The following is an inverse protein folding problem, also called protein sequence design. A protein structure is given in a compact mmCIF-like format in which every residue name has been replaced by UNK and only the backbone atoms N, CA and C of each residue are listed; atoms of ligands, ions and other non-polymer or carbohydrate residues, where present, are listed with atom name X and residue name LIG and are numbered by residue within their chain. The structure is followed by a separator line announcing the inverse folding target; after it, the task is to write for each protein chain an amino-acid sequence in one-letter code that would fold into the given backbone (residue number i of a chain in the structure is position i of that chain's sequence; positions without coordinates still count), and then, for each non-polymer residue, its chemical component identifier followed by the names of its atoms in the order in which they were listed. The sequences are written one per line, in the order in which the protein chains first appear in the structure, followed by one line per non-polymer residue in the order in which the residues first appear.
data_IF_370463889077
#
_entry.id   IF_370463889077
#
_cell.length_a   1.000
_cell.length_b   1.000
_cell.length_c   1.000
_cell.angle_alpha   90.00
_cell.angle_beta   90.00
_cell.angle_gamma   90.00
#
_symmetry.space_group_name_H-M   'P 1'
#
loop_
_entity.id
_entity.type
_entity.pdbx_description
1 polymer ?
#
# COMPACT_ATOMS: atom_id res chain seq x y z
N UNK A 1 -5.97 -5.46 -12.27
CA UNK A 1 -5.10 -4.75 -11.37
C UNK A 1 -3.86 -5.32 -11.05
N UNK A 2 -2.49 -4.43 -10.44
CA UNK A 2 -1.63 -4.86 -9.93
C UNK A 2 -1.05 -4.50 -8.93
N UNK A 3 -0.45 -5.02 -8.15
CA UNK A 3 -0.64 -5.09 -6.35
C UNK A 3 0.77 -4.86 -6.30
N UNK A 4 1.14 -4.02 -4.88
CA UNK A 4 2.71 -3.95 -4.96
C UNK A 4 2.38 -3.38 -3.31
N UNK A 5 3.38 -3.78 -2.58
CA UNK A 5 3.57 -3.03 -1.23
C UNK A 5 5.17 -2.64 -1.00
N UNK A 6 5.94 -1.64 -0.23
CA UNK A 6 6.66 -1.17 0.36
C UNK A 6 6.89 -1.37 1.38
N UNK A 7 8.54 -1.48 2.47
CA UNK A 7 8.20 -1.74 3.91
C UNK A 7 8.84 -0.13 4.62
N UNK A 8 8.74 0.03 5.53
CA UNK A 8 9.24 1.41 6.20
C UNK A 8 9.61 0.61 7.25
N UNK A 9 10.68 1.01 8.47
CA UNK A 9 10.48 0.64 9.51
C UNK A 9 10.49 2.25 10.71
N UNK A 10 9.24 2.09 11.56
CA UNK A 10 9.30 3.16 11.75
C UNK A 10 9.28 3.18 13.21
N UNK A 11 10.25 4.07 13.88
CA UNK A 11 10.87 3.89 15.18
C UNK A 11 10.23 3.54 16.36
N UNK A 12 9.68 2.58 17.23
CA UNK A 12 8.24 2.40 18.32
C UNK A 12 7.54 2.32 17.57
N UNK A 13 7.36 1.40 16.55
CA UNK A 13 5.77 1.35 16.06
C UNK A 13 5.90 0.08 15.39
N UNK A 14 6.87 -0.41 15.14
CA UNK A 14 7.55 -1.47 14.04
C UNK A 14 7.53 -0.89 12.46
N UNK A 15 6.85 -2.02 11.19
CA UNK A 15 6.49 -1.43 10.16
C UNK A 15 5.53 -0.53 9.40
N UNK A 16 5.92 -0.04 8.57
CA UNK A 16 4.74 0.59 8.07
C UNK A 16 4.95 -0.13 6.52
N UNK A 17 3.42 -0.42 6.16
CA UNK A 17 3.62 -1.36 4.88
C UNK A 17 2.74 -0.21 3.85
N UNK A 18 3.30 0.04 2.94
CA UNK A 18 2.65 1.17 1.99
C UNK A 18 1.78 0.35 0.79
N UNK A 19 0.92 -0.08 0.17
CA UNK A 19 0.29 -0.89 -0.43
C UNK A 19 0.15 0.08 -1.68
N UNK A 20 -0.24 -0.47 -2.99
CA UNK A 20 -0.69 0.54 -4.00
C UNK A 20 -1.10 -0.50 -4.82
N UNK A 21 -2.45 -0.04 -5.47
CA UNK A 21 -3.19 -1.17 -6.45
C UNK A 21 -2.73 0.57 -7.74
N UNK A 22 -2.07 -0.45 -8.87
CA UNK A 22 -2.08 0.02 -10.29
C UNK A 22 -2.63 -0.67 -11.04
N UNK A 23 -3.23 0.10 -12.49
CA UNK A 23 -3.35 -0.75 -13.26
C UNK A 23 -2.12 -1.08 -14.51
N UNK A 24 -2.57 -1.54 -15.59
CA UNK A 24 -1.52 -1.77 -16.26
C UNK A 24 -0.69 -1.05 -17.17
N UNK A 25 -0.72 0.22 -16.60
CA UNK A 25 -0.10 1.09 -16.99
C UNK A 25 0.89 1.83 -16.18
N UNK A 26 0.80 1.55 -14.78
CA UNK A 26 1.50 2.11 -13.76
C UNK A 26 0.69 3.35 -13.10
N UNK A 27 -0.44 3.34 -13.48
CA UNK A 27 -1.22 3.95 -12.67
C UNK A 27 -1.92 4.11 -11.77
N UNK A 28 -1.50 4.57 -10.71
CA UNK A 28 -2.02 4.38 -9.18
C UNK A 28 -3.49 5.07 -9.14
N UNK A 29 -4.26 4.23 -8.42
CA UNK A 29 -5.55 3.91 -8.19
C UNK A 29 -5.94 4.36 -6.97
N UNK A 30 -5.47 3.21 -6.16
CA UNK A 30 -5.60 3.26 -4.56
C UNK A 30 -3.91 2.91 -3.71
N UNK A 31 -4.01 3.61 -2.74
CA UNK A 31 -2.78 3.54 -1.64
C UNK A 31 -3.65 3.20 -0.05
N UNK A 32 -3.04 2.42 0.62
CA UNK A 32 -3.20 2.39 2.00
C UNK A 32 -1.39 1.84 2.90
N UNK A 33 -1.68 2.63 3.85
CA UNK A 33 -0.59 2.30 4.97
C UNK A 33 -0.97 1.56 6.32
N UNK A 34 -0.60 0.13 6.09
CA UNK A 34 -0.76 -0.50 7.43
C UNK A 34 0.31 -0.12 8.44
N UNK A 35 0.26 -0.48 9.59
CA UNK A 35 1.76 -0.04 10.70
C UNK A 35 1.52 -1.21 11.50
N UNK A 36 1.93 -2.31 11.41
CA UNK A 36 2.08 -3.31 12.11
C UNK A 36 1.97 -3.50 13.59
N UNK A 37 2.59 -2.38 14.26
CA UNK A 37 2.83 -2.37 15.63
C UNK A 37 2.09 -1.73 16.65
N UNK A 38 0.67 -0.99 15.84
CA UNK A 38 0.09 -0.69 16.40
C UNK A 38 -1.19 -0.82 15.38
N UNK A 39 -1.45 -1.68 14.24
CA UNK A 39 -2.78 -1.73 13.72
C UNK A 39 -3.15 -0.27 12.91
N UNK A 40 -2.38 0.53 12.94
CA UNK A 40 -2.51 1.95 12.48
C UNK A 40 -2.94 1.43 10.86
N UNK A 41 -4.93 1.49 10.05
CA UNK A 41 -4.58 1.95 8.69
C UNK A 41 -5.24 3.31 8.36
N UNK A 42 -4.32 4.11 6.97
CA UNK A 42 -4.43 4.98 6.67
C UNK A 42 -4.99 5.17 5.37
N UNK A 43 -6.32 5.03 4.78
CA UNK A 43 -6.84 5.06 3.46
C UNK A 43 -6.50 6.04 2.17
N UNK A 44 -6.13 6.13 0.57
CA UNK A 44 -5.73 7.24 0.22
C UNK A 44 -6.53 6.57 -0.96
N UNK A 45 -7.74 6.91 -1.27
CA UNK A 45 -8.80 6.46 -2.49
C UNK A 45 -8.18 7.13 -3.42
N UNK A 46 -7.64 8.24 -3.74
CA UNK A 46 -7.42 8.97 -4.75
C UNK A 46 -5.69 9.95 -4.84
N UNK A 47 -4.86 9.44 -4.21
CA UNK A 47 -3.31 9.56 -4.06
C UNK A 47 -3.01 10.89 -5.31
N UNK A 48 -2.15 11.33 -4.09
CA UNK A 48 -2.15 12.83 -4.96
C UNK A 48 -0.65 12.23 -6.28
N UNK A 49 0.45 11.33 -6.09
CA UNK A 49 0.88 10.12 -6.59
C UNK A 49 0.29 9.71 -7.25
N UNK A 50 0.42 9.59 -8.53
CA UNK A 50 -0.02 8.88 -9.75
C UNK A 50 0.61 7.86 -10.50
N UNK A 51 1.80 7.89 -10.29
CA UNK A 51 2.44 7.12 -11.05
C UNK A 51 3.22 5.90 -10.08
N UNK A 52 3.05 4.20 -10.67
CA UNK A 52 3.71 3.77 -9.89
C UNK A 52 5.67 3.89 -9.98
N UNK A 53 6.90 4.03 -9.69
CA UNK A 53 8.02 4.30 -9.91
C UNK A 53 8.70 2.93 -9.27
N UNK A 54 10.22 2.95 -9.82
CA UNK A 54 11.15 1.76 -9.44
C UNK A 54 10.68 0.69 -8.48
N UNK A 55 9.60 0.07 -9.54
CA UNK A 55 8.62 -1.67 -9.55
C UNK A 55 9.51 -2.53 -8.87
N UNK A 56 10.48 -2.12 -9.57
CA UNK A 56 11.61 -3.46 -9.34
C UNK A 56 12.07 -3.96 -7.60
N UNK A 57 11.52 -2.46 -7.01
CA UNK A 57 12.00 -2.15 -5.27
C UNK A 57 10.98 -2.43 -4.51
N UNK A 58 9.92 -2.36 -5.06
CA UNK A 58 8.32 -2.69 -4.73
C UNK A 58 8.29 -4.69 -4.02
N UNK A 59 7.83 -5.00 -2.89
CA UNK A 59 7.31 -6.71 -2.89
C UNK A 59 6.18 -6.17 -3.55
N UNK A 60 6.03 -7.81 -4.45
CA UNK A 60 4.72 -7.86 -5.26
C UNK A 60 3.52 -8.18 -3.47
N UNK A 61 2.11 -7.46 -3.76
CA UNK A 61 1.26 -8.12 -2.88
C UNK A 61 0.42 -8.70 -3.69
N UNK A 62 -0.79 -9.26 -2.83
CA UNK A 62 -1.86 -9.86 -3.32
C UNK A 62 -3.53 -8.57 -3.55
N UNK A 63 -4.03 -9.14 -4.34
CA UNK A 63 -5.76 -8.46 -4.25
C UNK A 63 -6.52 -8.30 -2.99
N UNK A 64 -6.17 -9.90 -2.58
CA UNK A 64 -6.67 -10.26 -0.96
C UNK A 64 -6.17 -9.31 0.11
N UNK A 65 -5.31 -9.44 -0.27
CA UNK A 65 -4.16 -8.40 1.12
C UNK A 65 -4.51 -7.21 1.18
N UNK A 66 -4.22 -7.15 0.03
CA UNK A 66 -4.88 -5.36 -0.15
C UNK A 66 -5.92 -4.90 0.04
N UNK A 67 -7.33 -5.75 0.01
CA UNK A 67 -8.67 -5.83 -0.03
C UNK A 67 -8.85 -5.68 1.47
N UNK A 68 -8.38 -6.86 1.97
CA UNK A 68 -8.66 -6.95 3.34
C UNK A 68 -8.09 -5.64 4.29
N UNK A 69 -6.88 -5.16 4.30
CA UNK A 69 -6.66 -4.29 4.59
C UNK A 69 -7.60 -3.14 4.30
N UNK A 70 -8.10 -2.87 3.47
CA UNK A 70 -8.85 -1.53 2.93
C UNK A 70 -10.29 -2.12 3.65
N UNK A 71 -10.68 -2.52 3.54
CA UNK A 71 -12.05 -3.36 3.92
C UNK A 71 -11.75 -2.72 5.53
N UNK A 72 -10.88 -3.11 6.24
CA UNK A 72 -10.59 -3.18 7.64
C UNK A 72 -10.24 -1.57 8.08
N UNK A 73 -10.12 -0.51 6.97
CA UNK A 73 -9.55 0.67 7.16
C UNK A 73 -11.09 1.59 6.67
N UNK A 74 -12.03 1.44 6.51
CA UNK A 74 -12.96 1.87 5.84
C UNK A 74 -13.99 1.49 6.66
#
# INVERSE_FOLDING_TARGET
MQYFKSAQPVPGKGTAWTYYEADEEDNIQRILTFIDGTDEITLYPKPKIKKLIMKDRLFPASEEEFSQLWDQGS
#
